data_IF_100044760193
#
_entry.id   IF_100044760193
#
_cell.length_a   1.000
_cell.length_b   1.000
_cell.length_c   1.000
_cell.angle_alpha   90.00
_cell.angle_beta   90.00
_cell.angle_gamma   90.00
#
_symmetry.space_group_name_H-M   'P 1'
#
loop_
_entity.id
_entity.type
_entity.pdbx_description
1 polymer ?
#
# COMPACT_ATOMS: atom_id res chain seq x y z
N UNK A 1 -15.01 13.67 -43.03
CA UNK A 1 -16.69 12.67 -42.79
C UNK A 1 -16.97 12.35 -41.33
N UNK A 2 -17.57 13.40 -40.37
CA UNK A 2 -18.12 12.75 -39.40
C UNK A 2 -19.23 12.29 -39.09
N UNK A 3 -19.88 10.86 -38.94
CA UNK A 3 -20.81 9.66 -38.33
C UNK A 3 -21.68 9.81 -38.97
N UNK A 4 -22.39 8.97 -39.94
CA UNK A 4 -23.24 8.73 -40.40
C UNK A 4 -24.37 7.53 -39.60
N UNK A 5 -24.06 7.48 -38.43
CA UNK A 5 -24.90 6.37 -37.53
C UNK A 5 -24.64 6.77 -36.24
N UNK A 6 -25.33 7.89 -34.89
CA UNK A 6 -25.19 7.94 -33.73
C UNK A 6 -25.16 6.87 -32.98
N UNK A 7 -25.63 5.81 -32.93
CA UNK A 7 -26.11 4.39 -32.55
C UNK A 7 -24.33 3.50 -32.50
N UNK A 8 -24.08 3.84 -33.25
CA UNK A 8 -22.50 2.73 -33.98
C UNK A 8 -21.40 3.29 -32.76
N UNK A 9 -21.29 2.16 -31.66
CA UNK A 9 -19.64 2.66 -30.91
C UNK A 9 -18.59 2.14 -31.65
N UNK A 10 -17.48 2.77 -31.49
CA UNK A 10 -16.05 2.47 -32.08
C UNK A 10 -15.57 1.38 -31.31
N UNK A 11 -15.23 0.12 -32.29
CA UNK A 11 -14.77 -0.79 -31.47
C UNK A 11 -13.22 -0.65 -32.02
N UNK A 12 -12.23 -1.66 -30.85
CA UNK A 12 -10.56 -1.86 -31.08
C UNK A 12 -10.36 -3.37 -31.36
N UNK A 13 -9.14 -3.39 -31.34
CA UNK A 13 -8.61 -4.65 -31.04
C UNK A 13 -6.94 -4.45 -30.54
N UNK A 14 -6.76 -4.77 -29.51
CA UNK A 14 -5.30 -4.42 -28.60
C UNK A 14 -4.43 -5.05 -29.69
N UNK A 15 -3.64 -4.48 -30.23
CA UNK A 15 -2.08 -5.13 -31.51
C UNK A 15 -0.83 -5.35 -30.29
N UNK A 16 -0.98 -4.44 -29.86
CA UNK A 16 0.65 -4.26 -28.68
C UNK A 16 0.35 -3.50 -27.07
N UNK A 17 1.24 -3.79 -26.46
CA UNK A 17 1.22 -3.35 -25.17
C UNK A 17 2.99 -3.05 -24.58
N UNK A 18 2.68 -1.38 -24.95
CA UNK A 18 3.91 -0.51 -25.09
C UNK A 18 4.41 -0.52 -23.58
N UNK A 19 3.22 -0.83 -22.19
CA UNK A 19 3.60 -0.81 -20.71
C UNK A 19 2.87 -2.02 -19.96
N UNK A 20 3.25 -3.04 -19.32
CA UNK A 20 2.82 -3.81 -18.32
C UNK A 20 2.05 -3.34 -17.22
N UNK A 21 1.19 -3.56 -17.27
CA UNK A 21 0.60 -2.62 -15.93
C UNK A 21 1.46 -3.69 -14.52
N UNK A 22 1.37 -2.70 -12.91
CA UNK A 22 1.68 -3.06 -12.33
C UNK A 22 1.16 -4.14 -11.59
N UNK A 23 -0.04 -4.10 -11.89
CA UNK A 23 -1.28 -5.17 -11.13
C UNK A 23 -0.63 -6.65 -11.90
N UNK A 24 0.29 -6.79 -12.52
CA UNK A 24 0.28 -8.39 -13.06
C UNK A 24 2.00 -8.58 -11.53
N UNK A 25 2.04 -8.04 -10.91
CA UNK A 25 3.11 -8.52 -9.89
C UNK A 25 2.23 -8.43 -8.33
N UNK A 26 1.07 -8.25 -8.33
CA UNK A 26 -0.10 -8.33 -7.40
C UNK A 26 -0.95 -9.05 -7.58
N UNK A 27 -0.94 -10.28 -7.97
CA UNK A 27 -2.00 -11.42 -7.84
C UNK A 27 -2.49 -11.94 -7.18
N UNK A 28 -3.45 -11.60 -6.23
CA UNK A 28 -4.21 -12.58 -5.17
C UNK A 28 -5.08 -13.63 -5.78
N UNK A 29 -4.82 -15.13 -5.23
CA UNK A 29 -5.39 -15.94 -5.64
C UNK A 29 -5.63 -17.28 -4.77
N UNK A 30 -6.03 -18.53 -5.28
CA UNK A 30 -5.93 -19.78 -4.77
C UNK A 30 -5.48 -20.54 -5.49
N UNK A 31 -4.59 -21.26 -4.58
CA UNK A 31 -3.74 -22.79 -5.18
C UNK A 31 -5.13 -23.70 -5.08
N UNK A 32 -4.95 -24.30 -6.46
CA UNK A 32 -6.07 -25.55 -6.49
C UNK A 32 -5.11 -26.77 -7.20
N UNK A 33 -5.02 -28.22 -6.13
CA UNK A 33 -4.05 -29.20 -6.26
C UNK A 33 -5.52 -29.97 -7.56
N UNK A 34 -4.51 -30.38 -8.96
CA UNK A 34 -4.91 -31.45 -9.67
C UNK A 34 -6.15 -30.51 -10.65
N UNK A 35 -5.85 -30.64 -12.23
CA UNK A 35 -6.46 -30.39 -13.11
C UNK A 35 -7.44 -31.78 -13.02
N UNK A 36 -8.34 -31.69 -12.68
CA UNK A 36 -9.57 -32.86 -12.70
C UNK A 36 -9.84 -32.58 -14.29
N UNK A 37 -9.52 -33.43 -15.28
CA UNK A 37 -10.59 -33.74 -16.45
C UNK A 37 -10.05 -33.11 -18.13
N UNK A 38 -9.70 -31.46 -17.91
CA UNK A 38 -9.45 -31.03 -18.91
C UNK A 38 -8.05 -30.18 -19.33
N UNK A 39 -6.89 -30.45 -19.00
CA UNK A 39 -5.88 -29.81 -19.74
C UNK A 39 -5.13 -30.62 -20.76
N UNK A 40 -5.93 -31.90 -20.55
CA UNK A 40 -5.12 -33.09 -21.36
C UNK A 40 -4.66 -32.76 -22.57
N UNK A 41 -5.56 -31.83 -23.71
CA UNK A 41 -5.89 -31.39 -24.91
C UNK A 41 -4.64 -30.06 -25.14
N UNK A 42 -4.73 -29.51 -24.04
CA UNK A 42 -4.04 -28.14 -24.87
C UNK A 42 -2.55 -28.26 -24.44
N UNK A 43 -2.04 -28.73 -23.40
CA UNK A 43 -0.31 -28.84 -22.87
C UNK A 43 0.26 -29.51 -24.10
N UNK A 44 -0.22 -30.76 -25.34
CA UNK A 44 0.22 -31.09 -26.13
C UNK A 44 0.69 -30.36 -27.37
N UNK A 45 0.14 -29.67 -27.32
CA UNK A 45 0.15 -28.34 -28.32
C UNK A 45 1.42 -28.13 -28.14
N UNK A 46 1.58 -27.44 -26.61
CA UNK A 46 2.56 -26.71 -26.34
C UNK A 46 4.22 -27.26 -25.93
N UNK A 47 3.82 -28.52 -26.10
CA UNK A 47 5.19 -29.59 -25.81
C UNK A 47 5.71 -29.99 -27.20
N UNK A 48 5.57 -29.68 -28.19
CA UNK A 48 6.12 -29.99 -29.80
C UNK A 48 7.44 -29.16 -30.17
N UNK A 49 7.73 -27.54 -29.64
CA UNK A 49 7.90 -27.08 -30.85
C UNK A 49 8.80 -25.71 -29.53
N UNK A 50 9.20 -26.25 -28.34
CA UNK A 50 10.52 -25.77 -27.79
C UNK A 50 11.42 -27.39 -28.03
N UNK A 51 12.46 -26.69 -28.55
CA UNK A 51 13.41 -27.56 -29.20
C UNK A 51 14.71 -27.69 -27.65
N UNK A 52 14.30 -27.39 -26.66
CA UNK A 52 15.30 -28.03 -25.77
C UNK A 52 14.10 -29.37 -25.29
N UNK A 53 15.05 -30.55 -25.35
CA UNK A 53 14.20 -31.96 -24.78
C UNK A 53 14.57 -31.32 -23.26
N UNK A 54 13.43 -31.06 -22.82
CA UNK A 54 13.30 -31.22 -21.16
C UNK A 54 11.93 -32.20 -21.22
N UNK A 55 12.05 -33.31 -20.65
CA UNK A 55 10.93 -34.22 -20.82
C UNK A 55 10.18 -33.78 -19.50
N UNK A 56 8.64 -32.80 -19.31
CA UNK A 56 8.74 -32.58 -18.29
C UNK A 56 7.18 -33.25 -18.11
N UNK A 57 7.09 -34.49 -16.96
CA UNK A 57 5.96 -35.06 -16.38
C UNK A 57 4.93 -33.69 -16.51
N UNK A 58 3.24 -34.28 -17.12
CA UNK A 58 2.13 -33.43 -16.68
C UNK A 58 1.72 -32.96 -14.93
N UNK A 59 2.88 -33.44 -14.12
CA UNK A 59 2.95 -33.34 -12.62
C UNK A 59 3.27 -32.51 -12.50
N UNK A 60 4.16 -31.34 -12.56
CA UNK A 60 4.81 -30.12 -12.49
C UNK A 60 4.42 -28.84 -12.33
N UNK A 61 2.99 -29.00 -12.90
CA UNK A 61 2.23 -27.57 -12.65
C UNK A 61 1.09 -27.74 -11.68
N UNK A 62 0.29 -26.74 -10.77
CA UNK A 62 -0.42 -25.93 -10.68
C UNK A 62 -1.48 -25.37 -10.84
N UNK A 63 -2.29 -25.10 -10.67
CA UNK A 63 -3.34 -24.29 -11.30
C UNK A 63 -3.41 -22.68 -9.67
N UNK A 64 -3.32 -21.50 -10.38
CA UNK A 64 -4.27 -20.29 -9.37
C UNK A 64 -5.33 -19.84 -9.76
N UNK A 65 -5.89 -19.68 -9.02
CA UNK A 65 -7.36 -18.81 -9.43
C UNK A 65 -7.78 -17.59 -8.55
N UNK A 66 -7.03 -16.22 -9.49
CA UNK A 66 -7.02 -14.94 -9.26
C UNK A 66 -8.63 -14.71 -8.54
N UNK A 67 -8.56 -13.84 -7.20
CA UNK A 67 -10.02 -13.16 -6.51
C UNK A 67 -10.28 -12.72 -7.34
N UNK A 68 -9.59 -11.67 -7.93
CA UNK A 68 -9.99 -10.35 -8.99
C UNK A 68 -10.63 -11.23 -10.78
N UNK A 69 -11.41 -10.89 -11.10
CA UNK A 69 -11.89 -11.63 -11.87
C UNK A 69 -11.64 -11.45 -13.27
N UNK A 70 -11.20 -9.98 -13.64
CA UNK A 70 -10.92 -9.76 -14.36
C UNK A 70 -9.17 -10.52 -14.82
N UNK A 71 -8.53 -10.95 -14.29
CA UNK A 71 -7.38 -12.13 -14.09
C UNK A 71 -7.90 -13.68 -14.85
N UNK A 72 -7.60 -13.83 -15.62
CA UNK A 72 -7.49 -15.59 -16.02
C UNK A 72 -7.08 -16.11 -15.20
N UNK A 73 -7.46 -17.62 -15.42
CA UNK A 73 -6.52 -18.56 -14.44
C UNK A 73 -4.91 -18.90 -14.98
N UNK A 74 -4.22 -19.02 -13.67
CA UNK A 74 -2.60 -19.30 -14.49
C UNK A 74 -1.77 -20.52 -13.86
N UNK A 75 -0.98 -20.90 -14.81
CA UNK A 75 -0.01 -21.81 -14.05
C UNK A 75 0.84 -21.48 -13.46
N UNK A 76 0.84 -22.31 -12.25
CA UNK A 76 2.14 -21.98 -11.33
C UNK A 76 3.12 -23.19 -11.54
N UNK A 77 4.53 -23.27 -11.26
CA UNK A 77 5.36 -24.56 -11.92
C UNK A 77 5.75 -24.45 -10.23
N UNK A 78 5.49 -25.96 -9.74
CA UNK A 78 5.37 -26.86 -8.93
C UNK A 78 7.13 -26.61 -7.73
N UNK A 79 8.32 -26.41 -8.87
CA UNK A 79 9.66 -25.95 -8.22
C UNK A 79 9.66 -24.61 -7.67
N UNK A 80 8.61 -23.70 -8.33
CA UNK A 80 9.08 -22.30 -8.02
C UNK A 80 7.84 -21.88 -6.47
N UNK A 81 7.09 -23.22 -5.77
CA UNK A 81 6.51 -22.93 -4.61
C UNK A 81 7.39 -22.79 -3.57
N UNK A 82 7.07 -21.81 -2.89
CA UNK A 82 7.93 -22.04 -1.25
C UNK A 82 8.01 -23.78 -0.74
N UNK A 83 9.14 -23.44 -0.24
CA UNK A 83 9.27 -25.01 0.44
C UNK A 83 7.93 -25.65 1.32
N UNK A 84 7.59 -24.39 2.09
CA UNK A 84 6.39 -25.17 2.78
C UNK A 84 4.66 -25.50 1.81
N UNK A 85 4.80 -24.90 1.28
CA UNK A 85 3.90 -25.35 0.13
C UNK A 85 3.97 -26.62 -0.57
N UNK A 86 5.27 -27.04 -1.16
CA UNK A 86 5.92 -27.55 -1.49
C UNK A 86 5.52 -29.15 -0.83
N UNK A 87 6.34 -29.34 0.35
CA UNK A 87 5.97 -30.16 1.67
C UNK A 87 4.09 -30.80 1.92
N UNK A 88 3.50 -29.76 1.09
CA UNK A 88 2.09 -29.62 1.82
C UNK A 88 1.12 -30.20 0.53
N UNK A 89 1.23 -29.90 -0.95
CA UNK A 89 1.37 -30.60 -1.69
C UNK A 89 1.70 -31.71 -2.24
N UNK A 90 2.76 -32.32 -2.19
CA UNK A 90 3.53 -33.63 -1.91
C UNK A 90 2.81 -34.76 -0.51
N UNK A 91 2.30 -34.06 0.23
CA UNK A 91 1.71 -34.97 1.17
C UNK A 91 0.36 -35.38 0.95
N UNK A 92 -0.71 -34.52 0.38
CA UNK A 92 -1.84 -34.71 -0.23
C UNK A 92 -2.75 -33.56 0.56
N UNK A 93 -2.04 -32.72 1.08
CA UNK A 93 -3.04 -31.88 2.32
C UNK A 93 -4.01 -30.83 1.34
N UNK A 94 -5.29 -31.40 1.20
CA UNK A 94 -6.41 -30.37 0.61
C UNK A 94 -6.60 -29.08 1.05
N UNK A 95 -5.88 -29.21 2.56
CA UNK A 95 -6.33 -27.69 3.04
C UNK A 95 -5.58 -26.41 2.09
N UNK A 96 -4.68 -27.09 1.18
CA UNK A 96 -3.89 -25.84 0.22
C UNK A 96 -4.71 -25.39 -0.15
N UNK A 97 -5.98 -25.67 -0.98
CA UNK A 97 -6.72 -25.46 -1.70
C UNK A 97 -7.79 -24.10 -1.23
N UNK A 98 -7.54 -23.79 0.49
CA UNK A 98 -8.44 -22.88 0.86
C UNK A 98 -7.05 -21.71 1.23
N UNK A 99 -5.80 -21.81 0.86
CA UNK A 99 -4.73 -20.93 1.15
C UNK A 99 -4.72 -20.03 -0.06
N UNK A 100 -4.63 -19.00 0.64
CA UNK A 100 -4.54 -17.22 -0.39
C UNK A 100 -3.06 -17.22 -0.50
N UNK A 101 -2.79 -16.90 -1.58
CA UNK A 101 -1.34 -16.81 -2.07
C UNK A 101 -1.44 -15.48 -2.96
N UNK A 102 -0.20 -14.81 -2.71
CA UNK A 102 0.10 -13.47 -3.94
C UNK A 102 1.17 -14.24 -4.43
N UNK A 103 1.37 -14.06 -6.01
CA UNK A 103 1.66 -14.54 -7.49
C UNK A 103 2.41 -12.94 -8.15
N UNK A 104 2.91 -13.73 -9.52
CA UNK A 104 3.35 -12.41 -10.31
C UNK A 104 3.37 -13.08 -11.13
N UNK A 105 2.61 -12.26 -12.27
CA UNK A 105 2.67 -12.94 -13.69
C UNK A 105 4.12 -12.98 -14.38
N UNK A 106 4.52 -14.15 -14.42
CA UNK A 106 5.81 -14.07 -15.45
C UNK A 106 5.71 -13.74 -17.09
N UNK A 107 4.84 -15.14 -17.61
CA UNK A 107 5.09 -14.96 -19.11
C UNK A 107 3.94 -15.31 -19.64
N UNK A 108 3.47 -14.36 -20.28
CA UNK A 108 1.88 -15.28 -21.37
C UNK A 108 2.40 -14.67 -22.93
N UNK A 109 2.78 -15.82 -23.33
CA UNK A 109 3.12 -16.36 -25.00
C UNK A 109 1.33 -15.73 -25.77
N UNK A 110 1.52 -15.54 -26.61
CA UNK A 110 0.69 -15.96 -27.81
C UNK A 110 -0.08 -16.56 -28.10
N UNK A 111 0.79 -18.26 -28.32
CA UNK A 111 0.32 -19.41 -28.35
C UNK A 111 -0.32 -20.47 -26.65
N UNK A 112 -0.91 -19.15 -25.78
CA UNK A 112 -1.29 -19.95 -24.85
C UNK A 112 -2.12 -18.99 -23.66
N UNK A 113 -3.81 -19.25 -24.22
CA UNK A 113 -4.73 -19.09 -23.11
C UNK A 113 -4.33 -18.47 -21.56
N UNK A 114 -3.71 -19.26 -20.97
CA UNK A 114 -3.23 -18.83 -19.68
C UNK A 114 -1.63 -18.91 -19.29
N UNK A 115 -1.64 -17.19 -18.66
CA UNK A 115 -0.03 -17.33 -18.28
C UNK A 115 0.48 -17.97 -16.72
N UNK A 116 1.99 -18.09 -17.40
CA UNK A 116 2.54 -18.88 -16.78
C UNK A 116 2.92 -17.44 -15.07
N UNK A 117 2.64 -17.93 -14.05
CA UNK A 117 2.99 -16.78 -12.64
C UNK A 117 3.67 -17.86 -11.29
N UNK A 118 4.33 -17.22 -11.10
CA UNK A 118 5.27 -17.89 -9.82
C UNK A 118 4.30 -17.10 -8.48
N UNK A 119 4.63 -18.13 -7.36
CA UNK A 119 3.91 -17.68 -5.78
C UNK A 119 5.02 -16.86 -5.43
N UNK A 120 4.68 -15.48 -4.64
CA UNK A 120 5.91 -14.72 -3.88
C UNK A 120 5.35 -15.04 -2.51
N UNK A 121 4.33 -15.29 -1.94
CA UNK A 121 4.22 -15.21 -0.62
C UNK A 121 2.58 -16.54 -0.36
N UNK A 122 2.76 -17.56 0.63
CA UNK A 122 1.69 -17.66 0.98
C UNK A 122 0.97 -16.68 2.59
N UNK A 123 -0.14 -16.17 2.14
CA UNK A 123 -0.59 -15.61 3.19
C UNK A 123 -1.18 -16.16 4.22
N UNK A 124 -1.83 -17.56 4.39
CA UNK A 124 -2.43 -18.31 4.70
C UNK A 124 -4.00 -18.74 4.68
N UNK A 125 -4.76 -18.91 5.18
CA UNK A 125 -6.16 -19.47 4.78
C UNK A 125 -7.20 -18.15 4.40
N UNK A 126 -7.99 -18.38 3.30
CA UNK A 126 -8.36 -17.67 2.80
C UNK A 126 -9.78 -17.22 3.78
N UNK A 127 -10.23 -17.90 4.43
CA UNK A 127 -11.32 -17.55 5.71
C UNK A 127 -10.99 -16.97 6.81
N UNK A 128 -9.80 -16.83 6.69
CA UNK A 128 -9.03 -15.89 8.34
C UNK A 128 -8.93 -14.42 7.96
N UNK A 129 -9.24 -13.46 8.98
CA UNK A 129 -9.23 -11.99 8.83
C UNK A 129 -7.60 -11.91 8.36
N UNK A 130 -6.64 -11.86 8.90
CA UNK A 130 -4.94 -11.45 8.74
C UNK A 130 -4.82 -11.81 7.65
N UNK A 131 -5.35 -12.51 6.75
CA UNK A 131 -5.11 -13.70 5.27
C UNK A 131 -5.84 -12.62 4.31
N UNK A 132 -6.47 -12.12 4.67
CA UNK A 132 -6.97 -10.97 3.86
C UNK A 132 -6.94 -9.78 3.66
N UNK A 133 -6.56 -9.58 4.71
CA UNK A 133 -6.06 -7.81 5.22
C UNK A 133 -4.42 -7.79 4.46
N UNK A 134 -4.03 -8.68 4.58
CA UNK A 134 -2.23 -9.03 3.81
C UNK A 134 -2.56 -9.00 2.31
N UNK A 135 -3.76 -9.62 1.82
CA UNK A 135 -3.61 -9.71 0.81
C UNK A 135 -4.02 -8.49 -0.05
N UNK A 136 -5.06 -7.84 0.92
CA UNK A 136 -5.80 -6.11 0.33
C UNK A 136 -4.59 -5.29 0.06
N UNK A 137 -3.66 -5.66 1.40
CA UNK A 137 -2.21 -4.64 1.26
C UNK A 137 -1.29 -4.66 0.09
N UNK A 138 -0.84 -6.14 0.18
CA UNK A 138 -0.40 -6.67 -1.20
C UNK A 138 -0.74 -5.63 -2.27
N UNK A 139 -2.12 -6.61 -2.72
CA UNK A 139 -2.60 -6.01 -4.39
C UNK A 139 -2.50 -4.47 -3.81
N UNK A 140 -2.89 -3.81 -3.33
CA UNK A 140 -2.41 -2.23 -3.34
C UNK A 140 -0.98 -1.79 -2.97
N UNK A 141 0.01 -2.41 -2.99
CA UNK A 141 1.41 -2.28 -2.95
C UNK A 141 1.69 -1.18 -1.64
N UNK A 142 0.46 -1.56 -0.59
CA UNK A 142 0.70 -1.05 1.00
C UNK A 142 1.53 -1.58 1.44
N UNK A 143 3.08 -0.79 1.78
CA UNK A 143 4.21 -1.25 2.49
C UNK A 143 3.60 -1.47 4.23
N UNK A 144 3.49 -2.48 4.68
CA UNK A 144 3.09 -2.85 6.12
C UNK A 144 4.10 -3.41 7.38
N UNK A 145 5.32 -3.61 7.05
CA UNK A 145 6.66 -3.83 7.51
C UNK A 145 7.10 -2.74 8.30
N UNK A 146 8.13 -2.95 9.22
CA UNK A 146 8.26 -2.00 10.44
C UNK A 146 9.64 -1.26 9.46
N UNK A 147 9.53 -0.38 9.93
CA UNK A 147 10.49 1.26 10.17
C UNK A 147 12.03 0.51 10.59
N UNK A 148 12.61 0.80 8.47
CA UNK A 148 14.10 0.16 8.93
C UNK A 148 14.90 1.02 10.33
N UNK A 149 15.99 0.43 10.72
CA UNK A 149 16.99 1.16 11.76
C UNK A 149 17.54 2.31 11.29
N UNK A 150 17.94 2.45 9.89
CA UNK A 150 18.10 3.80 9.34
C UNK A 150 17.43 5.18 9.23
N UNK A 151 16.05 4.49 9.10
CA UNK A 151 14.41 5.84 9.16
C UNK A 151 14.60 6.08 11.06
N UNK A 152 14.44 4.70 11.54
CA UNK A 152 14.56 5.13 13.17
C UNK A 152 15.53 6.38 13.68
N UNK A 153 17.06 5.84 13.30
CA UNK A 153 18.30 6.70 13.48
C UNK A 153 17.85 7.86 12.98
N UNK A 154 17.11 8.64 12.03
CA UNK A 154 16.77 9.81 11.74
C UNK A 154 15.52 10.71 12.62
N UNK A 155 15.25 9.69 13.50
CA UNK A 155 14.33 10.10 14.92
C UNK A 155 14.46 10.91 16.19
N UNK A 156 14.61 12.30 16.36
CA UNK A 156 14.93 12.52 17.65
C UNK A 156 14.40 11.58 18.87
N UNK A 157 15.38 10.84 20.03
CA UNK A 157 15.13 10.38 21.27
C UNK A 157 14.55 11.29 22.03
N UNK A 158 13.43 10.55 22.79
CA UNK A 158 12.55 11.06 23.91
C UNK A 158 13.45 10.55 25.05
N UNK A 159 13.11 11.81 25.85
CA UNK A 159 12.32 12.96 25.81
C UNK A 159 13.17 14.32 25.05
N UNK A 160 12.09 14.57 23.85
CA UNK A 160 12.54 15.97 22.94
C UNK A 160 11.51 16.81 23.69
N UNK A 161 12.34 18.30 23.44
CA UNK A 161 11.53 19.74 23.61
C UNK A 161 12.72 20.15 22.67
N UNK A 162 11.28 21.27 22.33
CA UNK A 162 11.74 22.56 21.41
C UNK A 162 13.11 22.97 21.74
N UNK A 163 14.15 23.05 21.25
CA UNK A 163 15.17 23.90 21.59
C UNK A 163 15.32 25.27 21.36
N UNK A 164 15.93 25.98 22.02
CA UNK A 164 16.19 27.17 22.58
C UNK A 164 16.55 28.15 20.90
N UNK A 165 16.95 27.88 20.17
CA UNK A 165 17.14 28.68 19.32
C UNK A 165 15.93 28.51 18.01
N UNK A 166 15.11 27.84 18.38
CA UNK A 166 13.70 27.87 17.73
C UNK A 166 12.85 28.77 18.27
N UNK A 167 13.03 29.17 19.41
CA UNK A 167 12.32 30.48 19.62
C UNK A 167 12.81 31.73 19.52
N UNK A 168 13.81 32.01 19.10
CA UNK A 168 14.56 33.02 18.96
C UNK A 168 14.67 33.24 17.12
N UNK A 169 13.63 32.43 16.25
CA UNK A 169 13.74 32.86 15.10
C UNK A 169 11.83 32.35 14.29
N UNK A 170 11.36 31.49 15.58
CA UNK A 170 9.31 31.61 14.96
C UNK A 170 8.90 32.45 15.65
N UNK A 171 7.87 32.83 15.64
CA UNK A 171 7.13 33.44 15.89
C UNK A 171 6.33 32.44 17.29
N UNK A 172 6.38 33.07 18.37
CA UNK A 172 6.10 32.09 19.29
C UNK A 172 4.37 32.71 19.74
N UNK A 173 3.34 31.45 19.73
CA UNK A 173 1.88 31.39 19.91
C UNK A 173 1.54 30.90 21.17
N UNK A 174 2.19 30.83 22.21
CA UNK A 174 2.07 29.66 23.13
C UNK A 174 1.31 30.47 24.27
N UNK A 175 1.23 31.94 24.01
CA UNK A 175 0.16 32.65 24.96
C UNK A 175 -1.11 32.60 23.78
N UNK A 176 -1.25 32.39 23.04
CA UNK A 176 -2.92 31.87 22.34
C UNK A 176 -3.23 31.06 22.62
N UNK A 177 -4.37 31.16 22.25
CA UNK A 177 -5.73 29.67 23.26
C UNK A 177 -5.47 28.93 21.90
N UNK A 178 -5.27 27.82 22.08
CA UNK A 178 -4.74 26.94 20.51
C UNK A 178 -5.19 25.78 21.19
N UNK A 179 -6.12 25.09 19.98
CA UNK A 179 -7.03 23.78 20.30
C UNK A 179 -7.32 23.23 19.30
N UNK A 180 -7.64 21.58 19.31
CA UNK A 180 -7.77 20.68 18.17
C UNK A 180 -9.17 20.32 18.03
N UNK A 181 -9.43 20.31 16.99
CA UNK A 181 -10.72 19.46 16.68
C UNK A 181 -10.61 17.97 16.00
N UNK A 182 -10.86 16.98 17.12
CA UNK A 182 -10.18 15.56 16.62
C UNK A 182 -11.21 14.34 16.90
N UNK A 183 -11.70 13.59 16.15
CA UNK A 183 -12.03 12.63 16.63
C UNK A 183 -11.87 12.22 17.93
N UNK A 184 -12.05 11.07 18.98
CA UNK A 184 -11.51 11.05 20.44
C UNK A 184 -11.02 9.35 20.47
N UNK A 185 -10.63 9.27 19.12
CA UNK A 185 -9.86 8.36 18.99
C UNK A 185 -8.77 8.49 18.09
N UNK A 186 -8.12 10.30 17.99
CA UNK A 186 -6.69 10.28 17.38
C UNK A 186 -6.05 10.36 18.44
N UNK A 187 -4.79 10.14 17.30
CA UNK A 187 -3.44 10.30 18.08
C UNK A 187 -2.47 11.03 17.80
N UNK A 188 -2.43 11.30 16.32
CA UNK A 188 -2.15 11.84 15.69
C UNK A 188 -2.55 13.59 15.25
N UNK A 189 -2.58 14.34 16.00
CA UNK A 189 -3.06 15.47 15.81
C UNK A 189 -2.10 16.83 15.05
N UNK A 190 -2.75 17.21 13.55
CA UNK A 190 -1.91 17.48 12.21
C UNK A 190 -2.08 19.24 12.40
N UNK A 191 -3.73 19.16 13.11
CA UNK A 191 -3.75 20.92 12.34
C UNK A 191 -4.57 21.49 14.29
N UNK A 192 -4.24 22.42 14.26
CA UNK A 192 -4.71 23.44 15.43
C UNK A 192 -5.50 24.98 15.13
N UNK A 193 -6.27 24.87 15.51
CA UNK A 193 -6.88 26.38 15.46
C UNK A 193 -6.94 27.34 16.89
N UNK A 194 -6.97 28.73 16.32
CA UNK A 194 -6.57 29.28 17.58
C UNK A 194 -7.46 30.65 17.04
N UNK A 195 -8.39 31.72 17.29
CA UNK A 195 -8.85 32.81 17.43
C UNK A 195 -8.82 33.99 18.43
N UNK A 196 -8.56 34.86 18.07
CA UNK A 196 -7.95 36.62 18.42
C UNK A 196 -9.18 37.53 18.09
N UNK A 197 -9.62 38.18 19.34
CA UNK A 197 -10.22 39.71 18.73
C UNK A 197 -9.13 40.89 18.79
N UNK A 198 -8.87 41.19 17.59
CA UNK A 198 -7.39 42.36 17.40
C UNK A 198 -7.85 43.83 17.67
N UNK A 199 -9.57 44.03 17.36
CA UNK A 199 -9.80 45.86 17.82
C UNK A 199 -11.13 45.54 18.21
N UNK A 200 -11.91 46.69 18.47
CA UNK A 200 -13.54 47.02 19.01
C UNK A 200 -14.35 46.91 18.19
N UNK A 201 -13.85 46.71 16.68
CA UNK A 201 -14.57 46.87 14.92
C UNK A 201 -14.56 45.54 14.74
N UNK A 202 -15.70 44.45 15.59
CA UNK A 202 -15.73 42.84 15.03
C UNK A 202 -14.69 42.68 13.94
N UNK A 203 -13.07 42.34 14.21
CA UNK A 203 -11.97 42.02 13.74
C UNK A 203 -11.29 40.46 14.07
N UNK A 204 -11.22 39.67 14.01
CA UNK A 204 -10.84 38.56 14.69
C UNK A 204 -9.79 38.13 13.49
N UNK A 205 -8.63 37.80 14.42
CA UNK A 205 -7.04 37.12 13.97
C UNK A 205 -7.92 35.38 14.37
N UNK A 206 -7.49 34.53 12.95
CA UNK A 206 -7.57 33.31 12.70
C UNK A 206 -6.43 32.41 12.62
N UNK A 207 -6.20 31.73 13.13
CA UNK A 207 -4.94 31.62 13.20
C UNK A 207 -5.25 29.62 12.68
N UNK A 208 -4.94 28.92 11.57
CA UNK A 208 -4.58 27.39 11.34
C UNK A 208 -3.04 26.86 11.52
N UNK A 209 -2.89 26.30 12.54
CA UNK A 209 -1.21 25.90 12.84
C UNK A 209 -1.27 24.37 12.51
N UNK A 210 -0.24 24.37 11.56
CA UNK A 210 0.24 22.71 11.10
C UNK A 210 0.99 22.07 11.61
N UNK A 211 0.98 20.66 12.08
CA UNK A 211 2.39 20.03 12.55
C UNK A 211 3.61 20.22 11.56
N UNK A 212 4.61 20.68 12.25
CA UNK A 212 5.63 20.92 11.12
C UNK A 212 6.53 19.79 11.32
N UNK A 213 6.64 18.82 10.38
CA UNK A 213 6.87 17.49 10.07
C UNK A 213 8.09 17.95 9.50
N UNK A 214 8.20 19.21 8.76
CA UNK A 214 9.48 19.61 7.64
C UNK A 214 10.82 19.84 8.32
N UNK A 215 10.55 20.09 9.76
CA UNK A 215 11.35 20.13 10.89
C UNK A 215 12.23 18.80 11.41
N UNK A 216 11.30 17.94 10.98
CA UNK A 216 11.90 16.22 11.68
C UNK A 216 12.53 15.75 10.12
N UNK A 217 11.72 15.48 8.84
CA UNK A 217 11.94 15.02 8.03
C UNK A 217 12.56 16.13 6.72
N UNK A 218 14.03 15.34 7.01
CA UNK A 218 14.78 16.31 6.16
C UNK A 218 14.63 15.50 5.09
N UNK A 219 14.93 16.07 3.47
CA UNK A 219 14.72 16.30 2.52
C UNK A 219 16.50 15.03 2.25
N UNK A 220 16.31 14.05 1.23
CA UNK A 220 17.20 13.04 0.79
C UNK A 220 17.84 12.43 2.31
N UNK A 221 17.14 12.27 3.35
CA UNK A 221 17.17 11.26 4.71
C UNK A 221 16.89 9.44 4.64
N UNK A 222 16.80 8.83 5.12
CA UNK A 222 16.58 7.44 4.80
C UNK A 222 15.01 7.89 5.06
N UNK A 223 14.75 8.45 6.63
CA UNK A 223 13.43 8.92 6.87
C UNK A 223 12.36 9.32 5.80
N UNK A 224 12.94 10.44 4.86
CA UNK A 224 12.08 10.73 3.82
C UNK A 224 12.09 9.88 2.45
N UNK A 225 12.89 9.33 2.33
CA UNK A 225 12.76 7.85 1.67
C UNK A 225 11.72 7.35 1.84
N UNK A 226 11.82 6.63 2.93
CA UNK A 226 11.00 5.47 3.60
C UNK A 226 9.71 6.46 3.51
N UNK A 227 8.95 7.58 4.07
CA UNK A 227 8.18 8.08 3.68
C UNK A 227 7.47 8.48 2.22
N UNK A 228 8.42 8.70 1.45
CA UNK A 228 7.79 9.11 -0.49
C UNK A 228 7.45 7.54 -0.38
N UNK A 229 8.17 6.55 -0.19
CA UNK A 229 7.56 5.17 -0.22
C UNK A 229 6.52 4.37 0.18
N UNK A 230 5.97 5.15 1.11
CA UNK A 230 4.61 4.70 2.43
C UNK A 230 3.80 5.87 1.54
N UNK A 231 4.04 7.05 1.07
CA UNK A 231 3.29 8.16 0.63
C UNK A 231 2.60 8.82 1.47
N UNK A 232 1.57 7.73 2.14
CA UNK A 232 0.18 8.17 2.94
C UNK A 232 0.14 6.98 4.50
N UNK A 233 -0.45 7.37 5.65
CA UNK A 233 -1.19 6.44 6.55
C UNK A 233 -1.97 6.20 5.86
N UNK A 234 -2.74 4.35 6.06
CA UNK A 234 -3.46 3.50 5.46
C UNK A 234 -4.24 3.59 7.11
N UNK A 235 -5.73 3.57 7.34
CA UNK A 235 -6.58 3.33 8.32
C UNK A 235 -7.46 2.18 7.84
N UNK A 236 -7.14 0.98 8.81
CA UNK A 236 -7.92 -0.34 8.53
C UNK A 236 -8.41 -0.24 10.17
N UNK A 237 -9.82 -0.59 10.15
CA UNK A 237 -10.56 -0.85 11.06
C UNK A 237 -10.11 -0.57 12.74
N UNK A 238 -9.49 -1.37 12.81
CA UNK A 238 -8.61 -1.09 14.41
C UNK A 238 -7.01 -0.91 14.34
N UNK A 239 -6.03 -0.96 13.13
CA UNK A 239 -4.82 -0.86 12.89
C UNK A 239 -4.66 0.69 11.63
N UNK A 240 -4.31 1.30 12.42
CA UNK A 240 -2.96 2.09 11.29
C UNK A 240 -1.58 1.84 10.99
N UNK A 241 -1.44 1.99 9.66
CA UNK A 241 -0.54 1.31 8.85
C UNK A 241 0.86 2.96 8.92
N UNK A 242 1.31 3.70 9.29
CA UNK A 242 1.84 5.11 9.61
C UNK A 242 2.75 5.49 8.53
N UNK A 243 2.71 6.43 7.91
CA UNK A 243 3.78 7.33 7.13
C UNK A 243 4.60 7.65 7.61
N UNK A 244 4.79 7.95 8.76
CA UNK A 244 5.74 7.84 9.50
C UNK A 244 6.11 6.98 10.87
N UNK A 245 7.30 7.11 11.43
CA UNK A 245 7.38 6.29 13.08
C UNK A 245 6.32 7.00 13.85
N UNK A 246 5.50 6.47 14.96
CA UNK A 246 4.79 6.53 15.74
C UNK A 246 5.28 7.48 16.67
N UNK A 247 6.54 7.42 17.08
CA UNK A 247 7.07 8.10 18.33
C UNK A 247 7.23 9.77 17.56
N UNK A 248 7.43 10.05 15.96
CA UNK A 248 7.27 11.20 15.33
C UNK A 248 5.95 11.60 14.77
N UNK A 249 4.93 10.90 14.46
CA UNK A 249 4.03 11.22 14.09
C UNK A 249 2.95 10.92 15.41
N UNK A 250 2.38 10.86 16.49
CA UNK A 250 2.11 10.66 17.52
C UNK A 250 2.31 11.27 19.03
N UNK A 251 3.60 11.63 18.39
CA UNK A 251 4.34 12.38 20.04
C UNK A 251 4.83 13.84 19.43
N UNK A 252 5.85 13.55 18.95
CA UNK A 252 7.00 14.81 18.73
C UNK A 252 6.31 15.77 17.67
N UNK A 253 5.32 15.56 16.37
CA UNK A 253 4.57 16.17 14.98
C UNK A 253 2.97 16.39 15.87
N UNK A 254 2.90 15.37 16.73
CA UNK A 254 1.44 15.72 17.45
C UNK A 254 1.06 16.82 18.15
N UNK A 255 0.02 18.06 17.64
CA UNK A 255 0.06 18.74 18.16
C UNK A 255 -0.87 18.58 19.85
N UNK A 256 -0.03 17.90 20.56
CA UNK A 256 -0.62 17.58 21.97
C UNK A 256 -0.81 18.47 23.11
N UNK A 257 -2.29 18.40 24.04
CA UNK A 257 -2.29 19.70 24.66
C UNK A 257 -1.60 19.72 25.61
N UNK A 258 -0.92 20.90 26.29
CA UNK A 258 -0.25 21.35 27.30
C UNK A 258 1.39 21.22 27.18
N UNK A 259 1.39 20.67 25.89
CA UNK A 259 3.31 20.72 25.20
C UNK A 259 3.63 21.75 24.27
N UNK A 260 4.96 21.93 24.22
CA UNK A 260 5.28 22.95 23.31
C UNK A 260 5.55 22.25 22.42
N UNK A 261 5.04 22.93 20.69
CA UNK A 261 5.12 22.09 19.56
C UNK A 261 5.37 22.74 18.61
N UNK A 262 5.97 22.41 17.46
CA UNK A 262 6.58 23.26 16.45
C UNK A 262 5.54 23.15 15.63
N UNK A 263 5.23 24.46 14.77
CA UNK A 263 4.20 24.39 13.99
C UNK A 263 4.38 25.21 12.68
N UNK A 264 4.34 25.59 11.22
CA UNK A 264 3.44 26.39 10.25
C UNK A 264 2.28 26.74 10.28
N UNK A 265 2.25 28.32 10.79
CA UNK A 265 0.86 28.90 11.58
C UNK A 265 0.83 29.66 9.89
N UNK A 266 -0.53 29.50 9.42
CA UNK A 266 -1.14 30.80 8.67
C UNK A 266 -2.50 31.77 9.70
N UNK A 267 -2.15 33.14 9.66
CA UNK A 267 -3.08 33.84 10.24
C UNK A 267 -3.99 34.76 9.23
N UNK A 268 -5.04 34.78 9.53
CA UNK A 268 -5.52 35.93 8.34
C UNK A 268 -6.39 36.94 9.53
N UNK A 269 -6.36 38.18 9.69
CA UNK A 269 -7.02 38.97 9.55
C UNK A 269 -8.87 38.82 9.21
N UNK A 270 -9.97 38.65 9.91
CA UNK A 270 -10.88 38.17 9.56
C UNK A 270 -12.37 39.31 9.71
N UNK A 271 -12.59 40.91 8.99
CA UNK A 271 -13.94 41.45 9.74
C UNK A 271 -14.67 40.66 9.30
N UNK A 272 -16.18 41.50 10.22
CA UNK A 272 -17.59 40.95 9.74
C UNK A 272 -18.50 41.92 8.68
N UNK A 273 -18.63 41.09 7.21
CA UNK A 273 -19.07 41.46 6.44
C UNK A 273 -20.66 42.11 6.65
#
# INVERSE_FOLDING_TARGET
MMNSCPSKRPTGRVVAIIKKSPRRQAVIGFLTAKGEGHLRQNTEHFMKKAQHKILVSGEDYLQLLPKDPKFPKMLVNFRNLPESAKERVVSGDETIKRELVAAQIDEWSDESHIPLAHVIHILGRGGEIEPQIAAILFENAICAANFSPESLACVPDLPWEVPVKEFETRKDFRNICTFTIDPSTAIDLDDALSIEEIVSDEVFRIGVHIADASYFVLPKTALDTEAQIRSTSVYIQQHKIPMLPPQLSEELGSLLPGKDRLALSVTWDIGRS
#
